data_IF_209530605493
#
_entry.id   IF_209530605493
#
_cell.length_a   1.000
_cell.length_b   1.000
_cell.length_c   1.000
_cell.angle_alpha   90.00
_cell.angle_beta   90.00
_cell.angle_gamma   90.00
#
_symmetry.space_group_name_H-M   'P 1'
#
loop_
_entity.id
_entity.type
_entity.pdbx_description
1 polymer ?
#
# COMPACT_ATOMS: atom_id res chain seq x y z
N UNK A 1 13.08 -92.49 -14.25
CA UNK A 1 13.07 -90.97 -14.80
C UNK A 1 11.70 -90.45 -15.04
N UNK A 2 11.92 -89.03 -14.05
CA UNK A 2 10.82 -88.11 -14.10
C UNK A 2 11.15 -86.83 -13.33
N UNK A 3 11.98 -85.60 -13.88
CA UNK A 3 12.63 -84.95 -13.31
C UNK A 3 11.31 -83.83 -12.40
N UNK A 4 11.55 -83.72 -11.25
CA UNK A 4 11.10 -82.73 -10.43
C UNK A 4 11.47 -81.35 -10.05
N UNK A 5 11.01 -80.58 -11.14
CA UNK A 5 11.59 -78.89 -10.83
C UNK A 5 10.98 -78.51 -9.72
N UNK A 6 11.82 -78.04 -8.74
CA UNK A 6 11.63 -77.12 -7.81
C UNK A 6 11.47 -75.94 -7.87
N UNK A 7 10.10 -75.04 -8.29
CA UNK A 7 10.18 -73.75 -8.37
C UNK A 7 10.58 -72.88 -6.97
N UNK A 8 11.27 -72.21 -6.81
CA UNK A 8 11.68 -71.39 -5.59
C UNK A 8 10.87 -70.08 -5.83
N UNK A 9 9.46 -69.45 -5.61
CA UNK A 9 9.04 -68.48 -5.61
C UNK A 9 9.63 -67.48 -4.54
N UNK A 10 10.33 -66.43 -4.78
CA UNK A 10 10.97 -65.30 -4.16
C UNK A 10 9.50 -64.54 -3.94
N UNK A 11 8.78 -64.41 -2.88
CA UNK A 11 7.85 -63.46 -2.45
C UNK A 11 8.90 -61.87 -2.36
N UNK A 12 9.29 -60.95 -2.60
CA UNK A 12 9.98 -59.44 -2.96
C UNK A 12 8.54 -58.62 -1.66
N UNK A 13 8.65 -58.56 -1.09
CA UNK A 13 7.89 -57.47 0.09
C UNK A 13 8.55 -56.05 -0.29
N UNK A 14 7.96 -55.33 -1.20
CA UNK A 14 8.24 -53.83 -1.26
C UNK A 14 7.54 -53.14 -0.14
N UNK A 15 8.54 -53.21 0.97
CA UNK A 15 8.61 -52.24 2.10
C UNK A 15 8.78 -50.56 1.15
N UNK A 16 7.40 -49.53 0.95
CA UNK A 16 7.55 -48.59 0.44
C UNK A 16 7.18 -47.66 2.19
N UNK A 17 8.60 -47.12 2.36
CA UNK A 17 8.96 -45.87 3.11
C UNK A 17 8.41 -44.73 2.41
N UNK A 18 7.24 -44.38 2.96
CA UNK A 18 6.46 -43.40 3.09
C UNK A 18 7.40 -42.10 3.76
N UNK A 19 8.46 -42.32 3.17
CA UNK A 19 9.15 -40.43 3.78
C UNK A 19 7.94 -40.15 4.08
N UNK A 20 7.12 -39.32 4.62
CA UNK A 20 6.93 -37.64 4.76
C UNK A 20 7.81 -37.10 4.63
N UNK A 21 8.92 -36.54 3.55
CA UNK A 21 9.87 -35.39 3.75
C UNK A 21 8.58 -34.16 3.75
N UNK A 22 8.69 -33.73 5.20
CA UNK A 22 8.55 -32.03 5.29
C UNK A 22 9.61 -31.05 4.83
N UNK A 23 9.32 -30.72 3.45
CA UNK A 23 10.95 -29.53 2.90
C UNK A 23 10.31 -29.00 3.83
N UNK A 24 11.23 -28.60 4.64
CA UNK A 24 11.47 -27.21 5.27
C UNK A 24 11.89 -26.21 4.22
N UNK A 25 11.35 -25.37 3.42
CA UNK A 25 11.76 -24.50 2.04
C UNK A 25 12.28 -23.70 3.54
N UNK A 26 13.74 -23.49 3.51
CA UNK A 26 14.34 -22.59 3.78
C UNK A 26 14.94 -21.53 3.39
N UNK A 27 13.71 -20.35 3.19
CA UNK A 27 13.75 -19.00 2.82
C UNK A 27 14.98 -18.44 2.97
N UNK A 28 16.07 -18.58 2.30
CA UNK A 28 17.17 -17.70 2.67
C UNK A 28 16.83 -16.06 3.11
N UNK A 29 17.27 -15.62 4.03
CA UNK A 29 17.12 -14.41 4.36
C UNK A 29 18.13 -13.64 3.83
N UNK A 30 17.37 -12.34 2.70
CA UNK A 30 18.07 -11.46 2.26
C UNK A 30 18.02 -9.93 2.97
N UNK A 31 19.85 -10.00 3.70
CA UNK A 31 19.70 -9.10 4.40
C UNK A 31 21.18 -8.16 4.12
N UNK A 32 20.88 -6.78 3.72
CA UNK A 32 21.96 -5.72 3.15
C UNK A 32 21.95 -4.82 4.62
N UNK A 33 23.22 -4.21 4.85
CA UNK A 33 23.75 -3.18 5.72
C UNK A 33 23.66 -2.00 5.15
N UNK A 34 22.54 -1.13 5.11
CA UNK A 34 22.09 0.08 4.18
C UNK A 34 23.08 1.51 4.80
N UNK A 35 23.13 1.74 6.35
CA UNK A 35 23.30 2.56 6.90
C UNK A 35 23.80 2.33 8.26
N UNK A 36 24.37 3.37 9.30
CA UNK A 36 24.81 3.37 10.71
C UNK A 36 23.53 3.01 11.35
N UNK A 37 23.49 2.59 12.80
CA UNK A 37 22.71 2.23 13.35
C UNK A 37 22.00 3.68 14.10
N UNK A 38 20.55 3.66 14.52
CA UNK A 38 19.77 5.08 14.86
C UNK A 38 19.38 4.90 16.07
N UNK A 39 19.29 5.56 16.90
CA UNK A 39 18.77 5.53 18.11
C UNK A 39 17.70 7.05 18.24
N UNK A 40 16.47 6.42 17.76
CA UNK A 40 15.09 7.31 17.55
C UNK A 40 13.89 6.71 18.51
N UNK A 41 12.69 6.98 18.23
CA UNK A 41 11.58 6.00 18.40
C UNK A 41 11.22 5.77 17.48
N UNK A 42 11.19 5.78 15.99
CA UNK A 42 10.96 5.36 15.23
C UNK A 42 12.46 3.98 14.27
N UNK A 43 11.62 3.00 14.85
CA UNK A 43 12.71 1.99 15.05
C UNK A 43 12.80 1.57 13.66
N UNK A 44 12.28 1.96 12.66
CA UNK A 44 12.40 0.95 11.23
C UNK A 44 10.84 1.07 10.53
N UNK A 45 10.80 0.73 9.37
CA UNK A 45 9.22 0.73 8.72
C UNK A 45 9.27 -0.52 7.66
N UNK A 46 7.64 -1.01 7.42
CA UNK A 46 7.87 -2.25 6.99
C UNK A 46 7.37 -1.35 5.08
N UNK A 47 7.69 -2.62 3.99
CA UNK A 47 7.45 -1.77 2.73
C UNK A 47 6.87 -2.72 2.15
N UNK A 48 5.63 -2.55 1.97
CA UNK A 48 4.70 -3.18 1.02
C UNK A 48 5.09 -3.06 -0.33
N UNK A 49 5.72 -4.58 -0.77
CA UNK A 49 5.46 -4.58 -2.04
C UNK A 49 4.47 -4.70 -3.37
N UNK A 50 3.79 -3.98 -3.90
CA UNK A 50 2.41 -4.54 -4.46
C UNK A 50 2.45 -5.64 -5.65
N UNK A 51 3.84 -6.25 -5.86
CA UNK A 51 3.72 -7.37 -6.83
C UNK A 51 2.74 -7.32 -8.21
N UNK A 52 3.05 -7.88 -9.36
CA UNK A 52 2.23 -7.57 -10.47
C UNK A 52 1.13 -8.48 -10.30
N UNK A 53 -0.27 -7.59 -10.86
CA UNK A 53 -1.30 -8.29 -10.78
C UNK A 53 -1.41 -9.88 -12.06
N UNK A 54 -2.01 -10.92 -10.84
CA UNK A 54 -1.75 -12.34 -11.36
C UNK A 54 -0.39 -13.15 -11.17
N UNK A 55 0.41 -12.32 -10.45
CA UNK A 55 1.82 -12.74 -10.46
C UNK A 55 2.32 -13.65 -9.46
N UNK A 56 1.35 -13.46 -8.91
CA UNK A 56 1.29 -13.61 -6.75
C UNK A 56 2.46 -13.14 -6.15
N UNK A 57 3.31 -12.14 -6.35
CA UNK A 57 4.63 -11.59 -5.98
C UNK A 57 4.65 -10.53 -5.02
N UNK A 58 3.37 -10.26 -4.49
CA UNK A 58 3.31 -9.40 -3.35
C UNK A 58 4.14 -10.00 -1.91
N UNK A 59 5.27 -8.66 -1.95
CA UNK A 59 5.98 -9.41 -0.45
C UNK A 59 5.94 -7.92 0.53
N UNK A 60 6.50 -8.50 1.72
CA UNK A 60 6.91 -6.76 2.96
C UNK A 60 8.50 -6.88 3.27
N UNK A 61 9.27 -6.02 2.54
CA UNK A 61 10.20 -5.72 3.56
C UNK A 61 10.48 -4.86 4.85
N UNK A 62 11.26 -5.10 5.63
CA UNK A 62 11.70 -4.38 6.91
C UNK A 62 12.76 -3.45 6.75
N UNK A 63 13.01 -2.12 7.02
CA UNK A 63 13.91 -1.51 7.01
C UNK A 63 14.35 -1.45 9.00
N UNK A 64 14.98 -1.66 9.34
CA UNK A 64 15.36 -1.86 10.91
C UNK A 64 16.49 -0.87 11.00
N UNK A 65 15.85 0.48 11.59
CA UNK A 65 17.04 1.92 11.96
C UNK A 65 17.85 0.99 13.18
N UNK A 66 17.71 0.58 14.20
CA UNK A 66 18.65 -0.11 15.37
C UNK A 66 19.36 -0.48 14.80
N UNK A 67 19.74 -1.25 13.69
CA UNK A 67 20.95 -2.14 13.33
C UNK A 67 21.23 -1.51 11.76
N UNK A 68 20.64 -0.98 10.84
CA UNK A 68 21.16 -0.09 9.46
C UNK A 68 20.68 -1.08 8.76
N UNK A 69 19.65 -2.07 9.18
CA UNK A 69 19.53 -3.36 8.21
C UNK A 69 18.67 -3.25 7.14
N UNK A 70 18.19 -3.69 6.11
CA UNK A 70 17.19 -3.77 5.18
C UNK A 70 17.01 -5.01 4.82
N UNK A 71 16.11 -5.74 4.84
CA UNK A 71 15.53 -7.22 5.60
C UNK A 71 14.35 -7.44 4.00
N UNK A 72 14.83 -7.87 2.80
CA UNK A 72 13.56 -8.13 2.27
C UNK A 72 12.67 -9.41 2.21
N UNK A 73 11.57 -9.71 1.59
CA UNK A 73 10.46 -10.92 1.84
C UNK A 73 10.46 -11.23 3.48
N UNK A 74 10.73 -10.13 4.81
CA UNK A 74 10.51 -10.74 5.85
C UNK A 74 9.47 -10.97 6.24
N UNK A 75 8.11 -11.68 5.66
CA UNK A 75 6.67 -12.14 5.81
C UNK A 75 7.49 -13.44 5.37
N UNK A 76 7.81 -13.67 4.82
CA UNK A 76 8.22 -15.03 3.82
C UNK A 76 9.04 -15.97 4.90
N UNK A 77 10.10 -15.66 4.95
CA UNK A 77 11.01 -15.19 6.04
C UNK A 77 10.55 -15.64 7.42
N UNK A 78 10.01 -14.88 8.17
CA UNK A 78 9.53 -15.55 9.53
C UNK A 78 8.41 -16.33 9.69
N UNK A 79 7.52 -16.90 8.07
CA UNK A 79 6.80 -17.45 8.61
C UNK A 79 6.52 -18.41 7.52
N UNK A 80 8.16 -19.81 7.58
CA UNK A 80 8.17 -20.65 6.83
C UNK A 80 7.41 -22.15 6.60
N UNK A 81 5.87 -21.76 7.04
CA UNK A 81 4.66 -23.01 6.94
C UNK A 81 3.61 -22.18 6.42
N UNK A 82 3.73 -21.00 6.08
CA UNK A 82 2.32 -20.12 5.64
C UNK A 82 2.88 -19.97 3.94
N UNK A 83 2.25 -19.91 3.17
CA UNK A 83 2.37 -19.73 1.61
C UNK A 83 3.79 -18.50 1.60
N UNK A 84 4.38 -19.38 0.81
CA UNK A 84 5.68 -18.48 0.40
C UNK A 84 5.66 -17.04 0.05
N UNK A 85 4.78 -16.59 -0.81
CA UNK A 85 4.26 -15.36 -1.38
C UNK A 85 3.19 -14.84 -0.11
N UNK A 86 3.26 -13.53 0.07
CA UNK A 86 2.37 -12.68 0.59
C UNK A 86 0.91 -12.63 0.11
N UNK A 87 1.02 -13.17 -1.54
CA UNK A 87 -0.14 -13.53 -1.99
C UNK A 87 -0.44 -12.43 -3.32
N UNK A 88 -1.43 -11.97 -4.38
CA UNK A 88 -1.72 -10.95 -5.44
C UNK A 88 -1.94 -9.83 -4.88
N UNK A 89 -1.23 -8.94 -5.47
CA UNK A 89 -1.33 -7.24 -5.56
C UNK A 89 -1.64 -7.00 -4.14
N UNK A 90 -0.36 -6.34 -3.13
CA UNK A 90 -0.18 -5.99 -2.18
C UNK A 90 -0.56 -4.46 -1.85
N UNK A 91 -1.66 -4.02 -1.36
CA UNK A 91 -2.38 -2.61 -1.90
C UNK A 91 -2.19 -1.55 -0.97
N UNK A 92 -2.26 -1.83 0.34
CA UNK A 92 -2.17 -0.86 1.64
C UNK A 92 -1.80 -1.58 2.64
N UNK A 93 -0.76 -1.05 3.38
CA UNK A 93 -0.08 -1.69 4.66
C UNK A 93 -0.08 -0.61 5.88
N UNK A 94 -0.73 -1.06 6.82
CA UNK A 94 -1.13 0.00 8.01
C UNK A 94 -0.42 -0.74 9.28
N UNK A 95 -0.37 0.01 10.57
CA UNK A 95 0.42 0.06 12.06
C UNK A 95 -1.23 0.60 12.41
N UNK A 96 -1.75 -0.54 13.66
CA UNK A 96 -2.81 -0.42 14.85
C UNK A 96 -2.35 -0.69 15.91
N UNK A 97 -1.95 -0.28 17.04
CA UNK A 97 -1.44 -0.80 18.23
C UNK A 97 -0.30 -1.86 17.90
N UNK A 98 -0.61 -2.97 18.13
CA UNK A 98 0.65 -4.09 18.07
C UNK A 98 0.30 -4.74 16.85
N UNK A 99 -0.48 -4.50 15.70
CA UNK A 99 -0.73 -5.65 14.49
C UNK A 99 -0.42 -4.63 13.44
N UNK A 100 0.33 -4.73 12.47
CA UNK A 100 0.58 -4.56 11.03
C UNK A 100 -0.55 -5.46 10.48
N UNK A 101 -1.29 -4.62 9.63
CA UNK A 101 -1.99 -4.78 8.87
C UNK A 101 -2.26 -4.66 7.03
N UNK A 102 -1.49 -5.58 6.28
CA UNK A 102 -1.58 -5.59 4.78
C UNK A 102 -3.01 -6.15 3.97
N UNK A 103 -3.31 -5.35 3.16
CA UNK A 103 -4.36 -5.32 2.48
C UNK A 103 -4.21 -5.93 0.61
N UNK A 104 -4.61 -7.09 0.66
CA UNK A 104 -3.93 -7.93 -0.25
C UNK A 104 -5.22 -8.01 -1.23
N UNK A 105 -5.58 -7.41 -2.84
CA UNK A 105 -6.08 -7.02 -3.45
C UNK A 105 -6.89 -8.17 -4.09
N UNK A 106 -6.20 -8.61 -5.14
CA UNK A 106 -6.82 -9.47 -5.80
C UNK A 106 -6.60 -10.98 -5.10
N UNK A 107 -5.98 -11.07 -4.05
CA UNK A 107 -6.10 -12.78 -3.10
C UNK A 107 -7.19 -11.89 -2.07
N UNK A 108 -7.81 -11.11 -2.34
CA UNK A 108 -9.13 -11.41 -1.37
C UNK A 108 -9.12 -11.29 0.26
N UNK A 109 -7.83 -10.56 0.59
CA UNK A 109 -7.78 -10.77 2.11
C UNK A 109 -6.81 -9.68 2.89
N UNK A 110 -7.02 -9.42 3.70
CA UNK A 110 -5.95 -8.58 4.69
C UNK A 110 -5.21 -9.63 5.72
N UNK A 111 -3.55 -9.30 5.14
CA UNK A 111 -2.95 -10.07 6.30
C UNK A 111 -2.96 -8.96 7.68
N UNK A 112 -2.98 -9.81 8.45
CA UNK A 112 -2.31 -9.32 9.97
C UNK A 112 -1.34 -9.74 10.69
N UNK A 113 -0.30 -9.14 11.02
CA UNK A 113 0.45 -9.83 11.39
C UNK A 113 1.63 -8.88 13.10
N UNK A 114 2.03 -9.89 13.47
CA UNK A 114 2.81 -9.30 14.42
C UNK A 114 3.53 -7.98 14.60
N UNK A 115 3.29 -6.66 14.39
CA UNK A 115 4.12 -5.61 14.50
C UNK A 115 5.74 -5.51 14.73
N UNK A 116 6.59 -6.40 15.41
CA UNK A 116 7.64 -6.39 15.84
C UNK A 116 8.37 -7.63 15.25
N UNK A 117 7.55 -8.74 14.70
CA UNK A 117 8.06 -9.75 14.47
C UNK A 117 7.98 -10.07 12.91
N UNK A 118 6.97 -10.02 12.14
CA UNK A 118 6.27 -9.56 11.05
C UNK A 118 5.47 -11.06 10.98
N UNK A 119 5.26 -12.02 11.80
CA UNK A 119 4.44 -13.35 11.85
C UNK A 119 2.91 -12.87 11.83
N UNK A 120 2.87 -13.99 10.89
CA UNK A 120 0.86 -14.30 10.92
C UNK A 120 0.47 -14.40 12.15
N UNK A 121 -1.06 -13.26 12.31
CA UNK A 121 -1.68 -14.14 13.56
C UNK A 121 -3.09 -13.95 12.95
N UNK A 122 -3.45 -13.61 11.36
CA UNK A 122 -4.81 -14.07 10.71
C UNK A 122 -4.93 -13.56 9.21
N UNK A 123 -6.16 -13.76 8.92
CA UNK A 123 -6.46 -12.85 8.00
C UNK A 123 -8.14 -12.55 7.82
N UNK A 124 -8.25 -11.49 7.53
CA UNK A 124 -9.98 -10.74 7.14
C UNK A 124 -10.09 -11.03 5.81
N UNK A 125 -11.15 -12.23 5.80
CA UNK A 125 -12.00 -11.94 4.03
C UNK A 125 -12.37 -10.75 3.76
N UNK A 126 -11.88 -10.10 2.42
CA UNK A 126 -12.40 -8.93 2.11
C UNK A 126 -12.34 -9.09 0.30
N UNK A 127 -13.59 -8.80 -0.19
CA UNK A 127 -12.93 -9.18 -1.72
C UNK A 127 -12.57 -7.83 -2.66
N UNK A 128 -11.63 -7.93 -3.00
CA UNK A 128 -10.93 -6.70 -4.02
C UNK A 128 -10.67 -5.42 -2.53
N UNK A 129 -10.32 -5.66 -1.57
CA UNK A 129 -9.67 -4.57 -0.58
C UNK A 129 -9.05 -3.68 -1.22
N UNK A 130 -8.82 -2.39 -0.96
CA UNK A 130 -7.93 -1.39 -1.35
C UNK A 130 -7.10 -0.25 -0.32
N UNK A 131 -7.80 -0.09 0.39
CA UNK A 131 -6.82 1.03 1.46
C UNK A 131 -7.64 0.35 2.75
N UNK A 132 -7.06 0.79 3.97
CA UNK A 132 -7.41 0.69 5.25
C UNK A 132 -6.77 1.74 6.15
N UNK A 133 -7.90 2.37 7.03
CA UNK A 133 -7.68 3.12 8.37
C UNK A 133 -8.27 2.74 9.43
N UNK A 134 -7.73 3.29 10.41
CA UNK A 134 -8.13 2.97 12.11
C UNK A 134 -8.32 4.15 12.67
N UNK A 135 -9.89 3.98 13.67
CA UNK A 135 -10.09 4.89 14.39
C UNK A 135 -10.78 3.51 15.86
N UNK A 136 -10.97 4.57 16.96
CA UNK A 136 -11.64 3.88 18.44
C UNK A 136 -11.50 2.18 18.39
N UNK A 137 -10.38 1.92 18.23
CA UNK A 137 -10.66 -0.01 18.29
C UNK A 137 -11.04 -0.29 16.91
N UNK A 138 -11.67 0.38 16.06
CA UNK A 138 -11.58 -0.40 14.49
C UNK A 138 -10.81 0.07 13.44
N UNK A 139 -11.11 -1.14 12.72
CA UNK A 139 -10.41 -1.07 11.48
C UNK A 139 -11.89 -0.25 10.04
N UNK A 140 -11.64 0.13 9.24
CA UNK A 140 -12.11 0.29 8.02
C UNK A 140 -11.16 0.78 6.75
N UNK A 141 -12.00 -0.29 6.15
CA UNK A 141 -11.53 -0.76 4.47
C UNK A 141 -12.37 -0.52 3.53
N UNK A 142 -12.12 0.19 2.48
CA UNK A 142 -12.77 0.03 1.22
C UNK A 142 -12.26 -1.11 0.20
N UNK A 143 -13.54 -1.41 -0.60
CA UNK A 143 -13.82 -2.28 -1.48
C UNK A 143 -14.43 -2.31 -2.81
N UNK A 144 -14.06 -2.83 -3.61
CA UNK A 144 -14.17 -2.30 -4.83
C UNK A 144 -15.69 -3.03 -5.09
N UNK A 145 -16.09 -4.10 -4.18
CA UNK A 145 -17.36 -5.18 -4.34
C UNK A 145 -17.06 -6.06 -5.76
N UNK A 146 -16.31 -5.98 -6.44
CA UNK A 146 -15.82 -6.56 -8.00
C UNK A 146 -14.79 -6.31 -8.35
N UNK A 147 -14.66 -7.56 -9.07
CA UNK A 147 -13.25 -7.30 -10.25
C UNK A 147 -12.41 -5.97 -10.55
N UNK A 148 -11.64 -6.25 -10.40
CA UNK A 148 -10.54 -4.85 -10.81
C UNK A 148 -10.37 -5.42 -12.56
N UNK A 149 -11.16 -4.57 -13.42
CA UNK A 149 -11.45 -4.79 -14.79
C UNK A 149 -12.33 -3.54 -15.40
N UNK A 150 -12.29 -3.44 -16.77
CA UNK A 150 -12.52 -2.05 -17.36
C UNK A 150 -14.01 -2.77 -17.62
N UNK A 151 -14.74 -2.24 -16.26
CA UNK A 151 -16.44 -2.34 -16.70
C UNK A 151 -17.31 -1.25 -16.75
N UNK A 152 -17.98 -0.51 -17.52
CA UNK A 152 -18.71 0.70 -17.26
C UNK A 152 -19.89 0.55 -16.62
N UNK A 153 -20.01 -0.76 -16.53
CA UNK A 153 -21.13 -1.33 -15.61
C UNK A 153 -21.01 -2.12 -14.02
N UNK A 154 -19.60 -1.83 -13.78
CA UNK A 154 -19.71 -2.32 -12.38
C UNK A 154 -20.15 -2.02 -11.28
N UNK A 155 -20.00 -2.76 -10.01
CA UNK A 155 -21.33 -2.28 -8.85
C UNK A 155 -20.79 -0.96 -8.46
N UNK A 156 -21.24 -0.47 -7.43
CA UNK A 156 -20.64 0.16 -6.21
C UNK A 156 -19.96 -0.34 -5.40
N UNK A 157 -19.13 0.07 -5.05
CA UNK A 157 -18.10 0.18 -4.10
C UNK A 157 -18.48 0.18 -2.85
N UNK A 158 -17.79 -0.77 -1.78
CA UNK A 158 -18.27 -0.76 -0.48
C UNK A 158 -16.98 -0.31 1.24
N UNK A 159 -17.18 0.22 1.88
CA UNK A 159 -16.41 0.37 3.15
C UNK A 159 -17.38 -0.82 4.41
N UNK A 160 -15.87 -1.45 4.49
CA UNK A 160 -16.06 -2.38 6.06
C UNK A 160 -15.75 -1.68 7.46
N UNK A 161 -16.63 -2.39 7.91
CA UNK A 161 -16.20 -2.15 9.70
C UNK A 161 -15.30 -3.32 9.89
N UNK A 162 -14.35 -3.39 11.05
CA UNK A 162 -13.58 -4.40 11.53
C UNK A 162 -13.25 -4.25 12.91
N UNK A 163 -13.49 -5.30 13.58
CA UNK A 163 -13.18 -5.48 15.04
C UNK A 163 -11.82 -5.30 14.99
N UNK A 164 -10.62 -5.09 15.78
CA UNK A 164 -9.49 -5.65 15.56
C UNK A 164 -9.11 -6.32 16.72
N UNK A 165 -9.84 -6.95 17.29
CA UNK A 165 -9.40 -7.97 18.51
C UNK A 165 -9.89 -9.16 17.68
N UNK A 166 -11.08 -9.30 17.27
CA UNK A 166 -11.22 -10.37 16.61
C UNK A 166 -11.43 -11.01 14.93
N UNK A 167 -10.73 -9.96 14.42
CA UNK A 167 -10.49 -10.04 12.82
C UNK A 167 -11.53 -10.04 12.17
N UNK A 168 -12.33 -9.93 12.50
CA UNK A 168 -13.45 -10.06 11.83
C UNK A 168 -14.54 -8.88 11.35
N UNK A 169 -15.56 -8.64 10.47
CA UNK A 169 -16.27 -7.87 9.48
C UNK A 169 -17.36 -7.43 10.58
N UNK A 170 -17.86 -6.68 11.30
CA UNK A 170 -18.72 -6.34 12.52
C UNK A 170 -20.18 -5.72 11.08
N UNK A 171 -19.87 -4.51 10.57
CA UNK A 171 -20.35 -3.90 9.70
C UNK A 171 -20.09 -3.58 8.13
N UNK A 172 -21.35 -3.58 7.13
CA UNK A 172 -20.78 -2.90 6.03
C UNK A 172 -21.30 -1.69 5.51
N UNK A 173 -21.10 -0.53 4.37
CA UNK A 173 -22.09 0.56 4.27
C UNK A 173 -21.52 0.61 2.60
N UNK A 174 -22.24 0.69 1.43
CA UNK A 174 -21.98 1.01 0.13
C UNK A 174 -21.94 2.38 0.02
N UNK A 175 -20.98 2.98 -0.94
CA UNK A 175 -20.25 4.13 -1.18
C UNK A 175 -20.68 4.28 -2.50
N UNK A 176 -19.81 5.20 -3.05
CA UNK A 176 -19.48 5.28 -4.53
C UNK A 176 -18.54 4.06 -5.24
N UNK A 177 -18.23 4.45 -6.84
CA UNK A 177 -17.58 3.63 -7.20
C UNK A 177 -16.73 3.38 -7.13
N UNK A 178 -16.07 2.23 -6.96
CA UNK A 178 -14.78 2.01 -7.04
C UNK A 178 -13.67 2.97 -6.09
N UNK A 179 -14.16 2.83 -4.62
CA UNK A 179 -13.94 3.17 -3.34
C UNK A 179 -12.11 3.49 -3.25
N UNK A 180 -11.43 4.47 -3.03
CA UNK A 180 -10.06 4.20 -3.24
C UNK A 180 -9.67 4.65 -1.12
N UNK A 181 -8.51 5.62 -1.30
CA UNK A 181 -7.92 5.79 -0.37
C UNK A 181 -9.40 6.32 0.50
N UNK A 182 -9.08 6.03 2.29
CA UNK A 182 -9.92 6.61 2.94
C UNK A 182 -9.83 7.36 4.51
N UNK A 183 -10.18 8.54 5.14
CA UNK A 183 -9.21 9.12 6.14
C UNK A 183 -10.56 9.42 6.91
N UNK A 184 -10.09 9.24 8.25
CA UNK A 184 -11.05 9.55 9.34
C UNK A 184 -10.85 11.11 9.85
N UNK A 185 -12.03 11.68 10.39
CA UNK A 185 -12.07 13.05 10.76
C UNK A 185 -12.88 13.32 11.95
N UNK A 186 -12.60 13.56 13.06
CA UNK A 186 -13.69 13.19 14.14
C UNK A 186 -14.41 11.71 14.02
N UNK A 187 -15.86 11.86 13.90
CA UNK A 187 -16.55 11.35 13.39
C UNK A 187 -17.01 10.74 12.40
N UNK A 188 -16.44 10.76 11.43
CA UNK A 188 -16.87 11.06 10.16
C UNK A 188 -15.32 10.26 9.73
N UNK A 189 -15.69 9.24 8.76
CA UNK A 189 -15.04 8.89 7.62
C UNK A 189 -15.16 9.24 6.33
N UNK A 190 -14.25 9.42 5.40
CA UNK A 190 -14.22 10.20 4.20
C UNK A 190 -13.64 9.57 3.05
N UNK A 191 -14.48 8.76 2.24
CA UNK A 191 -13.83 7.97 1.00
C UNK A 191 -13.77 8.40 -0.26
N UNK A 192 -12.76 8.24 -0.77
CA UNK A 192 -12.61 8.16 -2.17
C UNK A 192 -12.96 7.75 -3.09
N UNK A 193 -14.02 8.11 -4.09
CA UNK A 193 -14.67 7.07 -4.87
C UNK A 193 -13.81 7.57 -6.44
N UNK A 194 -13.27 6.58 -6.94
CA UNK A 194 -12.42 6.61 -8.40
C UNK A 194 -13.22 6.28 -9.23
N UNK A 195 -13.90 5.20 -9.36
CA UNK A 195 -14.35 4.62 -10.57
C UNK A 195 -13.81 4.38 -11.73
N UNK A 196 -12.71 4.55 -11.52
CA UNK A 196 -10.62 4.45 -12.00
C UNK A 196 -11.54 3.59 -13.39
N UNK A 197 -12.16 2.40 -13.37
CA UNK A 197 -12.12 0.96 -14.41
C UNK A 197 -13.35 1.22 -14.75
N UNK A 198 -14.00 1.98 -15.02
CA UNK A 198 -15.64 2.28 -14.90
C UNK A 198 -15.83 3.40 -16.77
N UNK A 199 -14.28 3.65 -17.21
CA UNK A 199 -13.91 4.40 -18.35
C UNK A 199 -15.28 3.97 -19.26
N UNK A 200 -15.85 5.37 -19.80
CA UNK A 200 -15.67 6.99 -19.60
C UNK A 200 -16.42 7.19 -18.33
N UNK A 201 -17.09 6.58 -17.33
CA UNK A 201 -18.26 7.00 -16.30
C UNK A 201 -17.37 6.88 -15.36
N UNK A 202 -16.41 8.00 -14.90
CA UNK A 202 -15.70 7.51 -13.50
C UNK A 202 -16.39 7.93 -12.77
N UNK A 203 -16.02 7.59 -11.24
CA UNK A 203 -16.56 8.03 -10.09
C UNK A 203 -16.02 9.70 -9.42
N UNK A 204 -16.45 11.04 -9.00
CA UNK A 204 -15.96 12.01 -8.59
C UNK A 204 -16.30 12.62 -7.30
N UNK A 205 -16.50 11.63 -6.75
CA UNK A 205 -17.06 11.75 -5.01
C UNK A 205 -16.43 11.34 -4.01
N UNK A 206 -16.41 12.11 -3.28
CA UNK A 206 -15.68 11.78 -1.22
C UNK A 206 -17.35 10.88 -0.73
N UNK A 207 -17.69 9.85 -0.54
CA UNK A 207 -18.48 9.51 0.49
C UNK A 207 -18.04 9.70 1.73
N UNK A 208 -19.29 10.51 2.58
CA UNK A 208 -18.77 10.61 3.97
C UNK A 208 -19.63 9.73 4.82
N UNK A 209 -19.06 9.05 5.81
CA UNK A 209 -19.73 7.87 6.45
C UNK A 209 -19.60 8.37 8.14
N UNK A 210 -20.88 8.75 8.38
CA UNK A 210 -20.99 8.54 10.31
C UNK A 210 -20.81 6.95 10.89
N UNK A 211 -19.43 7.40 11.75
CA UNK A 211 -18.87 5.89 12.21
C UNK A 211 -20.06 5.51 13.53
N UNK A 212 -20.52 6.25 14.14
CA UNK A 212 -21.49 5.55 15.06
C UNK A 212 -22.76 5.09 14.44
N UNK A 213 -23.27 6.00 13.22
CA UNK A 213 -24.89 5.03 12.28
C UNK A 213 -23.95 4.03 11.90
N UNK A 214 -22.55 3.90 11.19
CA UNK A 214 -22.28 3.43 10.23
C UNK A 214 -23.06 3.55 9.42
N UNK A 215 -23.48 4.95 8.32
CA UNK A 215 -23.92 5.36 7.41
C UNK A 215 -23.79 6.23 6.68
N UNK A 216 -23.97 6.02 5.25
CA UNK A 216 -23.29 7.16 4.40
C UNK A 216 -24.19 8.35 4.36
N UNK A 217 -23.98 9.75 5.24
CA UNK A 217 -25.08 10.55 5.28
C UNK A 217 -24.85 12.09 3.91
N UNK A 218 -23.45 12.15 3.61
CA UNK A 218 -23.06 12.84 2.60
C UNK A 218 -22.44 12.53 1.47
N UNK A 219 -22.40 12.91 0.60
CA UNK A 219 -21.44 12.46 -0.79
C UNK A 219 -21.12 14.35 -1.64
N UNK A 220 -19.61 14.25 -1.47
CA UNK A 220 -18.68 15.67 -1.93
C UNK A 220 -18.73 15.22 -3.80
N UNK A 221 -19.15 16.27 -4.27
CA UNK A 221 -18.77 15.99 -5.32
C UNK A 221 -17.13 16.95 -5.52
N UNK A 222 -16.22 16.43 -6.03
CA UNK A 222 -15.01 17.33 -6.39
C UNK A 222 -14.26 17.27 -7.71
N UNK A 223 -13.63 15.79 -8.21
CA UNK A 223 -13.42 15.44 -9.68
C UNK A 223 -13.11 14.38 -10.05
N UNK A 224 -13.43 13.93 -10.99
CA UNK A 224 -13.39 12.46 -11.78
C UNK A 224 -12.30 12.08 -10.83
N UNK A 225 -12.07 10.66 -11.33
CA UNK A 225 -10.82 9.69 -10.74
C UNK A 225 -10.35 9.84 -9.91
N UNK A 226 -11.28 10.33 -7.87
CA UNK A 226 -9.99 10.65 -6.97
C UNK A 226 -9.24 9.19 -6.58
N UNK A 227 -8.54 9.42 -5.55
CA UNK A 227 -7.32 8.25 -5.41
C UNK A 227 -6.77 8.36 -4.35
N UNK A 228 -5.83 9.39 -3.69
CA UNK A 228 -5.00 9.32 -2.80
C UNK A 228 -6.19 10.35 -2.09
N UNK A 229 -6.41 9.67 -0.56
CA UNK A 229 -6.96 10.93 0.65
C UNK A 229 -6.22 11.27 1.94
N UNK A 230 -5.77 11.96 2.58
CA UNK A 230 -4.94 12.02 3.52
C UNK A 230 -5.44 13.63 4.32
N UNK A 231 -5.58 13.41 5.48
CA UNK A 231 -5.70 14.78 6.30
C UNK A 231 -4.34 15.52 6.60
N UNK A 232 -4.59 16.92 7.02
CA UNK A 232 -3.21 17.30 7.99
C UNK A 232 -4.09 17.53 9.31
N UNK A 233 -3.03 18.10 10.11
CA UNK A 233 -3.34 18.48 11.23
C UNK A 233 -4.23 19.03 11.61
N UNK A 234 -4.98 20.30 10.86
CA UNK A 234 -5.73 21.12 11.36
C UNK A 234 -7.30 20.25 10.97
N UNK A 235 -7.55 18.90 10.43
CA UNK A 235 -8.21 17.97 9.32
C UNK A 235 -8.74 18.43 7.87
N UNK A 236 -7.94 19.34 7.91
CA UNK A 236 -8.56 19.47 6.04
C UNK A 236 -7.68 18.06 5.38
N UNK A 237 -8.44 17.91 4.27
CA UNK A 237 -8.36 16.88 3.69
C UNK A 237 -7.89 16.93 2.35
N UNK A 238 -6.87 16.30 2.20
CA UNK A 238 -5.72 16.51 0.28
C UNK A 238 -6.27 15.21 0.09
N UNK A 239 -7.21 15.44 -1.06
CA UNK A 239 -7.27 14.54 -2.19
C UNK A 239 -6.91 14.35 -3.48
N UNK A 240 -6.10 13.73 -4.08
CA UNK A 240 -5.77 13.58 -5.50
C UNK A 240 -6.91 13.44 -6.69
N UNK A 241 -6.94 13.81 -7.60
CA UNK A 241 -7.56 13.12 -8.82
C UNK A 241 -6.92 12.67 -10.07
N UNK A 242 -6.85 11.59 -10.93
CA UNK A 242 -6.01 10.96 -11.53
C UNK A 242 -6.45 11.92 -12.64
N UNK A 243 -7.74 12.59 -12.83
CA UNK A 243 -8.30 13.13 -14.05
C UNK A 243 -8.65 11.66 -15.09
N UNK A 244 -9.28 12.11 -16.29
CA UNK A 244 -9.61 11.09 -17.17
C UNK A 244 -8.97 10.84 -18.50
N UNK A 245 -7.53 10.96 -18.13
CA UNK A 245 -6.28 10.70 -18.70
C UNK A 245 -6.08 11.92 -20.21
N UNK A 246 -7.48 12.22 -20.38
CA UNK A 246 -7.13 12.98 -21.86
C UNK A 246 -7.52 14.55 -21.76
N UNK A 247 -8.93 14.75 -21.30
CA UNK A 247 -9.30 16.01 -21.18
C UNK A 247 -9.16 16.95 -19.59
N UNK A 248 -9.22 16.12 -18.88
CA UNK A 248 -9.33 16.88 -17.35
C UNK A 248 -8.17 16.22 -16.81
N UNK A 249 -7.16 17.14 -16.40
CA UNK A 249 -5.87 16.59 -15.93
C UNK A 249 -6.01 16.26 -14.45
N UNK A 250 -4.87 15.31 -14.16
CA UNK A 250 -4.67 15.03 -12.78
C UNK A 250 -4.53 16.16 -11.89
N UNK A 251 -4.97 16.04 -10.61
CA UNK A 251 -5.08 17.44 -10.17
C UNK A 251 -4.71 17.11 -8.09
N UNK A 252 -4.50 18.21 -7.38
CA UNK A 252 -4.67 18.11 -5.69
C UNK A 252 -6.06 19.20 -5.33
N UNK A 253 -7.00 18.51 -4.59
CA UNK A 253 -7.81 19.10 -3.80
C UNK A 253 -7.38 19.34 -2.66
N UNK A 254 -7.86 20.47 -1.83
CA UNK A 254 -8.03 20.78 -0.43
C UNK A 254 -9.51 21.04 -0.30
N UNK A 255 -10.01 20.49 0.74
CA UNK A 255 -11.51 20.10 1.41
C UNK A 255 -11.81 20.85 2.92
N UNK A 256 -12.51 21.35 3.30
CA UNK A 256 -12.74 21.61 4.33
C UNK A 256 -13.69 20.25 5.07
N UNK A 257 -13.03 19.15 5.85
CA UNK A 257 -13.84 18.53 6.53
C UNK A 257 -15.18 18.81 7.33
N UNK A 258 -15.37 20.49 8.24
CA UNK A 258 -16.51 21.10 8.87
C UNK A 258 -17.61 21.07 7.84
N UNK A 259 -17.03 22.18 6.70
CA UNK A 259 -18.14 22.53 5.96
C UNK A 259 -18.09 21.80 4.65
N UNK A 260 -17.34 20.67 4.04
CA UNK A 260 -17.52 20.05 3.32
C UNK A 260 -17.03 20.45 1.79
N UNK A 261 -16.83 21.83 1.90
CA UNK A 261 -16.22 22.88 0.66
C UNK A 261 -15.44 22.56 -0.12
N UNK A 262 -15.03 22.47 -0.64
CA UNK A 262 -13.30 22.67 -1.63
C UNK A 262 -12.69 23.78 -1.18
N UNK A 263 -11.67 24.11 -0.24
CA UNK A 263 -11.11 25.40 -0.01
C UNK A 263 -10.03 25.77 -1.38
N UNK A 264 -9.37 24.60 -2.05
CA UNK A 264 -8.24 25.16 -2.60
C UNK A 264 -8.19 23.93 -4.03
N UNK A 265 -8.05 24.53 -5.43
CA UNK A 265 -7.42 23.55 -6.05
C UNK A 265 -6.13 23.71 -6.17
N UNK A 266 -5.28 23.05 -6.64
CA UNK A 266 -3.66 23.51 -6.80
C UNK A 266 -3.04 23.85 -8.12
N UNK A 267 -3.89 23.27 -8.94
CA UNK A 267 -3.51 23.02 -10.33
C UNK A 267 -2.29 22.72 -10.70
N UNK A 268 -1.43 21.31 -10.33
CA UNK A 268 -0.56 20.62 -10.29
C UNK A 268 -0.99 19.01 -9.98
N UNK A 269 -0.41 18.53 -10.94
CA UNK A 269 -0.14 17.19 -11.32
C UNK A 269 0.22 16.34 -10.05
N UNK A 270 -0.86 15.56 -9.73
CA UNK A 270 0.31 15.04 -8.02
C UNK A 270 -0.63 13.26 -8.09
N UNK A 271 1.06 12.23 -7.89
CA UNK A 271 0.40 10.99 -8.29
C UNK A 271 0.34 10.03 -6.86
N UNK A 272 1.29 10.98 -5.96
CA UNK A 272 1.00 10.30 -4.64
C UNK A 272 1.87 11.28 -3.55
N UNK A 273 1.48 11.33 -2.63
CA UNK A 273 1.68 12.62 -1.53
C UNK A 273 2.34 11.69 0.08
N UNK A 274 2.59 12.28 1.21
CA UNK A 274 2.57 12.12 2.43
C UNK A 274 2.85 13.71 3.05
N UNK A 275 2.00 13.89 4.33
CA UNK A 275 1.79 14.52 5.13
C UNK A 275 2.72 14.43 6.37
N UNK A 276 3.78 15.11 6.91
CA UNK A 276 4.60 14.94 8.13
C UNK A 276 4.92 16.80 8.13
N UNK A 277 4.67 17.33 9.62
CA UNK A 277 4.70 18.04 10.51
C UNK A 277 4.18 19.37 9.74
N UNK A 278 2.93 19.57 9.09
CA UNK A 278 2.53 20.43 8.13
C UNK A 278 3.34 20.82 7.23
N UNK A 279 3.70 19.75 6.01
CA UNK A 279 4.15 19.66 4.76
C UNK A 279 3.91 17.90 4.28
N UNK A 280 2.59 18.70 2.77
CA UNK A 280 2.95 17.72 1.90
C UNK A 280 3.99 17.11 1.11
N UNK A 281 4.55 16.40 1.02
CA UNK A 281 5.52 15.98 0.16
C UNK A 281 5.11 15.40 -0.99
N UNK A 282 5.09 15.83 -2.51
CA UNK A 282 4.70 14.77 -2.93
C UNK A 282 5.45 14.35 -4.56
N UNK A 283 5.49 13.47 -5.49
CA UNK A 283 5.54 13.68 -6.60
C UNK A 283 4.42 13.07 -8.01
N UNK A 284 4.71 13.58 -9.12
CA UNK A 284 3.91 13.27 -9.94
C UNK A 284 5.20 12.22 -11.07
N UNK A 285 4.24 11.58 -11.45
CA UNK A 285 4.38 10.88 -12.80
C UNK A 285 3.94 10.87 -14.03
N UNK A 286 3.21 11.74 -14.60
CA UNK A 286 2.11 11.72 -15.58
C UNK A 286 2.53 11.76 -17.12
N UNK A 287 2.08 10.74 -17.79
CA UNK A 287 1.71 9.94 -19.10
C UNK A 287 1.64 10.88 -20.07
N UNK A 288 1.84 11.37 -21.44
CA UNK A 288 1.48 12.63 -21.73
C UNK A 288 1.41 11.94 -23.34
N UNK A 289 -0.48 11.70 -23.70
CA UNK A 289 -1.10 10.65 -24.82
C UNK A 289 -0.62 11.74 -26.05
N UNK A 290 -0.13 12.99 -26.31
CA UNK A 290 0.59 13.44 -27.63
C UNK A 290 1.84 13.50 -27.67
N UNK A 291 2.89 13.63 -26.42
CA UNK A 291 4.26 13.33 -26.67
C UNK A 291 4.68 12.00 -26.86
N UNK A 292 3.98 11.03 -25.83
CA UNK A 292 4.00 9.57 -25.88
C UNK A 292 5.39 9.61 -24.27
N UNK A 293 5.24 10.87 -23.62
CA UNK A 293 6.59 10.89 -22.33
C UNK A 293 5.70 10.85 -21.02
N UNK A 294 6.50 10.21 -20.28
CA UNK A 294 6.42 10.58 -18.63
C UNK A 294 7.23 12.11 -18.41
N UNK A 295 6.07 12.80 -17.43
CA UNK A 295 6.62 14.05 -16.90
C UNK A 295 6.81 13.87 -15.64
N UNK A 296 7.91 13.83 -14.86
CA UNK A 296 8.23 13.58 -13.22
C UNK A 296 7.95 15.20 -13.02
N UNK A 297 7.64 15.39 -11.71
CA UNK A 297 7.61 16.36 -11.03
C UNK A 297 7.92 15.96 -9.39
N UNK A 298 8.15 17.11 -8.67
CA UNK A 298 8.45 16.82 -7.42
C UNK A 298 7.98 18.12 -6.85
N UNK A 299 7.44 18.23 -5.29
CA UNK A 299 7.61 19.29 -4.47
C UNK A 299 7.28 19.58 -3.01
N UNK A 300 7.02 20.80 -2.06
CA UNK A 300 6.56 20.63 -0.90
C UNK A 300 5.56 21.62 -1.21
N UNK A 301 4.54 21.08 -0.29
CA UNK A 301 3.47 22.53 0.25
C UNK A 301 3.09 22.32 1.79
N UNK A 302 3.40 23.57 2.30
CA UNK A 302 3.09 24.00 3.58
C UNK A 302 1.54 23.75 3.51
N UNK A 303 1.03 22.91 4.50
CA UNK A 303 -0.35 23.02 4.71
C UNK A 303 -1.37 23.72 5.25
N UNK A 304 -0.11 24.56 6.42
CA UNK A 304 -0.88 26.07 7.17
C UNK A 304 -1.52 26.65 6.32
N UNK A 305 -0.45 27.24 5.30
CA UNK A 305 -0.68 28.10 4.09
C UNK A 305 -1.50 27.69 2.98
N UNK A 306 -1.38 26.18 2.52
CA UNK A 306 -1.62 25.71 1.56
C UNK A 306 -0.91 26.97 -0.13
N UNK A 307 0.45 26.80 0.33
CA UNK A 307 1.57 27.19 -0.65
C UNK A 307 2.05 25.98 -0.94
N UNK A 308 2.86 26.36 -2.45
CA UNK A 308 3.74 25.41 -2.55
C UNK A 308 5.12 26.09 -2.22
N UNK A 309 6.07 25.67 -1.34
CA UNK A 309 7.30 26.05 -1.37
C UNK A 309 8.08 25.57 -1.44
N UNK A 310 8.21 24.49 -1.87
CA UNK A 310 9.54 23.95 -3.10
C UNK A 310 8.88 23.09 -3.56
N UNK A 311 9.58 23.08 -5.13
CA UNK A 311 9.32 22.62 -6.19
C UNK A 311 10.12 21.38 -7.10
N UNK A 312 11.10 20.85 -5.75
CA UNK A 312 12.00 19.73 -5.76
C UNK A 312 11.57 19.12 -4.47
N UNK A 313 12.17 18.10 -4.37
CA UNK A 313 12.00 16.73 -3.08
C UNK A 313 13.18 17.43 -2.38
N UNK A 314 14.47 16.82 -3.17
CA UNK A 314 15.72 16.91 -3.18
C UNK A 314 16.50 17.57 -4.41
N UNK A 315 17.93 17.74 -3.40
CA UNK A 315 18.92 18.84 -4.62
C UNK A 315 20.04 17.64 -5.09
N UNK A 316 20.04 16.17 -4.76
CA UNK A 316 21.13 15.78 -4.88
C UNK A 316 20.83 14.71 -6.40
N UNK A 317 21.61 15.01 -7.24
CA UNK A 317 21.26 14.30 -8.82
C UNK A 317 21.15 12.91 -8.95
N UNK A 318 21.03 11.95 -7.51
CA UNK A 318 20.64 10.71 -7.47
C UNK A 318 19.35 10.27 -7.85
N UNK A 319 18.40 12.03 -7.60
CA UNK A 319 17.08 11.77 -7.65
C UNK A 319 16.68 10.98 -9.04
N UNK A 320 17.48 12.03 -9.98
CA UNK A 320 17.35 11.86 -11.50
C UNK A 320 17.44 9.71 -11.91
N UNK A 321 18.00 9.38 -11.15
CA UNK A 321 17.85 8.15 -11.50
C UNK A 321 16.91 7.16 -11.53
N UNK A 322 15.82 7.79 -10.79
CA UNK A 322 14.58 7.34 -10.32
C UNK A 322 13.96 7.11 -11.94
N UNK A 323 13.64 5.88 -12.43
CA UNK A 323 13.21 6.34 -13.38
C UNK A 323 11.30 6.39 -13.21
N UNK A 324 11.12 5.58 -12.65
CA UNK A 324 9.23 5.38 -12.37
C UNK A 324 8.95 5.73 -10.53
N UNK A 325 8.58 6.48 -10.41
CA UNK A 325 8.73 6.89 -8.96
C UNK A 325 7.41 6.59 -8.26
N UNK A 326 7.21 5.81 -6.78
CA UNK A 326 6.14 5.10 -6.64
C UNK A 326 5.72 4.92 -6.12
N UNK A 327 5.94 4.95 -4.81
CA UNK A 327 6.16 5.11 -2.80
C UNK A 327 7.17 6.27 -2.60
N UNK A 328 6.34 6.79 -1.67
CA UNK A 328 6.48 8.52 -0.94
C UNK A 328 6.28 8.23 0.79
N UNK A 329 6.99 7.94 1.46
CA UNK A 329 7.30 8.45 2.87
C UNK A 329 8.78 9.68 3.42
N UNK A 330 8.42 9.99 4.62
CA UNK A 330 8.94 11.23 5.49
C UNK A 330 9.30 10.47 6.61
N UNK A 331 10.26 9.96 7.10
CA UNK A 331 10.84 9.63 8.71
C UNK A 331 9.83 10.77 9.81
N UNK A 332 9.09 10.51 10.55
CA UNK A 332 8.21 11.86 10.99
C UNK A 332 9.09 11.74 12.41
N UNK A 333 10.47 11.59 12.42
CA UNK A 333 11.49 12.05 13.54
C UNK A 333 12.12 12.63 12.76
N UNK A 334 13.19 12.04 12.14
CA UNK A 334 14.39 11.93 11.58
C UNK A 334 14.42 13.25 9.99
N UNK A 335 13.21 13.38 9.59
CA UNK A 335 12.91 13.78 8.28
C UNK A 335 13.31 12.91 7.02
N UNK A 336 14.40 12.10 6.83
CA UNK A 336 14.51 11.51 5.77
C UNK A 336 13.28 11.26 4.94
N UNK A 337 13.82 11.36 3.98
CA UNK A 337 12.76 11.07 3.01
C UNK A 337 12.87 9.39 2.14
N UNK A 338 12.08 8.61 2.18
CA UNK A 338 11.45 7.87 1.32
C UNK A 338 11.37 7.83 0.05
N UNK A 339 11.56 7.55 -1.24
CA UNK A 339 11.26 7.61 -2.81
C UNK A 339 11.70 6.02 -3.16
N UNK A 340 10.71 5.17 -3.64
CA UNK A 340 10.67 3.93 -4.28
C UNK A 340 10.84 4.61 -5.82
N UNK A 341 11.18 3.35 -7.09
CA UNK A 341 11.46 2.90 -8.14
C UNK A 341 10.87 2.02 -8.90
N UNK A 342 9.96 1.96 -9.33
CA UNK A 342 9.63 0.10 -9.64
C UNK A 342 9.83 0.57 -11.06
N UNK A 343 10.94 1.21 -11.96
CA UNK A 343 11.52 0.73 -13.13
C UNK A 343 10.93 0.54 -14.47
N UNK A 344 10.45 -0.50 -14.80
CA UNK A 344 9.91 -1.15 -15.76
C UNK A 344 8.54 -2.18 -15.24
N UNK A 345 8.17 -2.05 -13.90
CA UNK A 345 7.01 -2.81 -13.07
C UNK A 345 7.03 -4.56 -12.91
N UNK A 346 7.96 -4.71 -13.48
CA UNK A 346 8.15 -6.21 -13.99
C UNK A 346 9.47 -6.79 -12.98
N UNK A 347 10.35 -6.37 -12.88
CA UNK A 347 11.64 -6.06 -11.79
C UNK A 347 11.45 -5.73 -10.56
N UNK A 348 12.32 -6.25 -9.69
CA UNK A 348 12.95 -5.77 -8.90
C UNK A 348 12.99 -4.26 -8.73
N UNK A 349 12.09 -3.75 -7.76
CA UNK A 349 12.22 -2.38 -8.02
C UNK A 349 13.52 -1.87 -6.75
N UNK A 350 13.57 -0.56 -6.60
CA UNK A 350 14.67 0.08 -5.25
C UNK A 350 14.27 1.12 -4.44
N UNK A 351 14.66 1.12 -3.26
CA UNK A 351 14.69 2.25 -2.07
C UNK A 351 15.46 3.04 -2.62
N UNK A 352 15.23 4.20 -2.12
CA UNK A 352 16.24 5.27 -2.36
C UNK A 352 15.87 6.17 -0.60
N UNK A 353 16.71 6.76 0.03
CA UNK A 353 16.57 7.43 1.50
C UNK A 353 17.78 8.95 0.61
N UNK A 354 16.86 9.99 1.70
CA UNK A 354 17.77 11.30 1.18
C UNK A 354 17.35 12.14 2.76
N UNK A 355 18.39 12.84 3.52
CA UNK A 355 18.15 13.11 4.24
C UNK A 355 17.51 14.53 4.24
N UNK A 356 16.94 14.92 5.78
CA UNK A 356 16.77 16.20 5.51
C UNK A 356 16.53 17.33 4.94
N UNK A 357 17.45 17.32 4.52
CA UNK A 357 18.31 18.59 3.49
C UNK A 357 18.18 17.90 2.14
N UNK A 358 17.76 17.07 1.54
CA UNK A 358 17.26 16.40 0.59
C UNK A 358 19.11 15.82 -0.47
N UNK A 359 20.14 15.88 0.47
CA UNK A 359 21.37 14.90 0.42
C UNK A 359 21.18 13.15 0.36
N UNK A 360 21.74 12.64 -0.49
CA UNK A 360 21.22 10.82 -0.88
C UNK A 360 21.82 10.73 0.62
N UNK A 361 21.45 9.60 1.28
CA UNK A 361 22.20 8.50 2.30
C UNK A 361 22.34 7.39 1.22
N UNK A 362 21.65 6.48 1.02
CA UNK A 362 21.60 5.02 0.45
C UNK A 362 20.07 5.16 -0.30
N UNK A 363 20.50 3.93 -1.23
CA UNK A 363 19.84 3.01 -2.33
C UNK A 363 20.01 1.56 -1.90
N UNK A 364 18.98 0.55 -1.82
CA UNK A 364 19.09 -1.10 -2.12
C UNK A 364 18.10 -1.32 -2.93
N UNK A 365 18.03 -2.68 -3.26
CA UNK A 365 16.77 -3.17 -4.18
C UNK A 365 15.71 -3.91 -2.83
N UNK A 366 14.48 -3.97 -3.66
CA UNK A 366 13.05 -3.71 -2.93
C UNK A 366 13.04 -4.96 -3.39
N UNK A 367 11.33 -5.20 -2.89
CA UNK A 367 10.33 -6.09 -4.00
C UNK A 367 9.91 -5.93 -5.42
N UNK A 368 8.78 -6.20 -5.78
CA UNK A 368 8.46 -6.21 -6.98
C UNK A 368 7.20 -4.97 -7.33
N UNK A 369 7.46 -3.93 -7.63
CA UNK A 369 6.44 -2.47 -7.51
C UNK A 369 6.77 -1.81 -5.43
N UNK A 370 7.63 -1.89 -5.50
CA UNK A 370 7.75 -1.24 -3.82
C UNK A 370 7.03 0.13 -3.84
N UNK A 371 6.09 0.31 -2.59
CA UNK A 371 4.70 0.72 -2.54
C UNK A 371 4.52 1.56 -1.51
N UNK A 372 3.97 0.76 -0.12
CA UNK A 372 3.51 1.50 0.81
C UNK A 372 4.08 1.59 2.36
N UNK A 373 4.48 2.18 2.87
CA UNK A 373 5.36 2.42 4.29
C UNK A 373 4.37 2.42 5.42
N UNK A 374 4.81 1.74 6.52
CA UNK A 374 4.39 2.06 7.65
C UNK A 374 5.15 2.10 8.93
N UNK A 375 5.34 3.30 9.55
CA UNK A 375 6.88 3.37 10.34
C UNK A 375 6.67 2.66 11.63
N UNK A 376 7.20 1.77 12.39
CA UNK A 376 7.07 1.24 13.46
C UNK A 376 8.11 2.22 14.50
N UNK A 377 7.30 2.25 15.62
CA UNK A 377 7.69 2.93 16.98
C UNK A 377 8.07 1.43 17.86
N UNK A 378 8.79 2.12 19.10
CA UNK A 378 9.41 1.35 20.15
C UNK A 378 7.98 1.05 20.81
#
# INVERSE_FOLDING_TARGET
>A
MRNFKQLFVCFFTAITFYACQQDTYLIEKEEEGVTDPEKTDVVGFYLLNEGNMGSNMATVDYMDFTTGTYNRNIYATVNPTMVKELGDVGNDIKIYGNKLYAVINVSNFIEVMDVRTAKHLGTIPLENGRYITFANGKAYASSYAGPVTIDPKAPLGKVVEIDTINLSVTRQVTVGYQPEELEVVGNNLYVANSGGYRVPEYDKTISVIDLSTFKETNKIDVEVNLHRLKKDADGDLYVTSRGDYYNVPSNLYVLDSKTHQIKKKFDIPVSNFTIVDNKLYYYSNEFSYTTFEYTKTYGVIDTKTEQIINKTLVNDPVINEIETPYGIAVNPQTKDLFLTDVGNYVSMGYIYCFDKNGAFKWKTAAGNIPAHFAFVYK
#
